data_IF_494372946126
#
_entry.id   IF_494372946126
#
_cell.length_a   1.000
_cell.length_b   1.000
_cell.length_c   1.000
_cell.angle_alpha   90.00
_cell.angle_beta   90.00
_cell.angle_gamma   90.00
#
_symmetry.space_group_name_H-M   'P 1'
#
loop_
_entity.id
_entity.type
_entity.pdbx_description
1 polymer ?
#
# COMPACT_ATOMS: atom_id res chain seq x y z
N UNK A 1 1.09 -1.28 -12.45
CA UNK A 1 1.11 0.56 -12.32
C UNK A 1 2.70 1.25 -12.70
N UNK A 2 2.57 1.79 -13.77
CA UNK A 2 3.80 2.72 -13.84
C UNK A 2 3.52 4.34 -13.34
N UNK A 3 5.06 4.85 -13.01
CA UNK A 3 4.74 6.06 -12.03
C UNK A 3 4.02 6.77 -13.49
N UNK A 4 3.30 7.53 -12.80
CA UNK A 4 2.38 8.52 -13.26
C UNK A 4 1.35 8.62 -13.51
N UNK A 5 1.24 6.85 -13.65
CA UNK A 5 -0.34 6.33 -13.44
C UNK A 5 -1.22 7.28 -12.30
N UNK A 6 -2.80 7.17 -12.88
CA UNK A 6 -3.49 8.02 -11.94
C UNK A 6 -4.52 6.78 -11.31
N UNK A 7 -4.85 7.05 -9.87
CA UNK A 7 -5.72 6.07 -9.41
C UNK A 7 -6.85 7.14 -9.10
N UNK A 8 -7.90 6.78 -9.49
CA UNK A 8 -9.46 7.69 -8.50
C UNK A 8 -10.05 6.66 -7.85
N UNK A 9 -9.87 7.04 -6.35
CA UNK A 9 -10.40 6.93 -5.26
C UNK A 9 -11.41 7.70 -4.93
N UNK A 10 -12.29 7.61 -3.76
CA UNK A 10 -13.59 8.14 -3.54
C UNK A 10 -12.93 9.42 -2.75
N UNK A 11 -12.55 9.37 -1.89
CA UNK A 11 -11.57 11.25 -1.69
C UNK A 11 -10.72 11.73 -2.65
N UNK A 12 -9.78 10.87 -3.38
CA UNK A 12 -9.34 12.08 -4.39
C UNK A 12 -8.69 10.72 -5.38
N UNK A 13 -7.50 12.00 -5.89
CA UNK A 13 -6.76 11.29 -6.88
C UNK A 13 -5.39 10.44 -6.23
N UNK A 14 -4.37 9.64 -7.02
CA UNK A 14 -3.83 8.90 -6.47
C UNK A 14 -2.52 8.73 -7.28
N UNK A 15 -1.53 9.28 -7.69
CA UNK A 15 -0.74 8.96 -8.76
C UNK A 15 0.96 8.30 -8.33
N UNK A 16 0.81 7.28 -9.15
CA UNK A 16 2.12 6.23 -8.45
C UNK A 16 3.03 6.74 -8.46
N UNK A 17 3.79 6.88 -7.94
CA UNK A 17 5.67 7.40 -7.70
C UNK A 17 6.23 6.56 -7.65
N UNK A 18 6.42 5.38 -7.21
CA UNK A 18 7.31 4.22 -7.26
C UNK A 18 6.50 2.48 -6.30
N UNK A 19 6.95 1.73 -7.05
CA UNK A 19 6.45 0.08 -6.40
C UNK A 19 7.46 0.35 -4.72
N UNK A 20 6.85 -0.43 -3.40
CA UNK A 20 7.14 -0.14 -2.57
C UNK A 20 7.30 -1.53 -1.87
N UNK A 21 6.61 -2.56 -2.96
CA UNK A 21 7.13 -3.82 -2.20
C UNK A 21 6.05 -4.94 -3.13
N UNK A 22 6.13 -5.58 -3.01
CA UNK A 22 5.34 -7.33 -3.85
C UNK A 22 5.29 -8.30 -2.52
N UNK A 23 4.08 -8.50 -2.15
CA UNK A 23 3.83 -9.72 -1.39
C UNK A 23 3.08 -10.86 -2.06
N UNK A 24 2.67 -11.82 -1.23
CA UNK A 24 1.95 -12.92 -1.56
C UNK A 24 0.59 -12.39 -2.45
N UNK A 25 -0.23 -11.11 -1.60
CA UNK A 25 -1.90 -11.05 -2.38
C UNK A 25 -1.83 -9.87 -2.98
N UNK A 26 -0.41 -9.15 -3.39
CA UNK A 26 -0.61 -7.96 -4.30
C UNK A 26 0.82 -7.13 -3.88
N UNK A 27 0.51 -5.73 -4.47
CA UNK A 27 1.83 -5.26 -4.61
C UNK A 27 1.28 -3.64 -3.89
N UNK A 28 2.36 -3.07 -3.48
CA UNK A 28 2.44 -1.65 -2.62
C UNK A 28 3.26 -0.74 -3.37
N UNK A 29 2.49 0.14 -3.62
CA UNK A 29 2.90 1.43 -4.55
C UNK A 29 2.70 2.72 -3.58
N UNK A 30 3.89 3.40 -3.95
CA UNK A 30 3.97 4.75 -3.12
C UNK A 30 3.38 5.87 -4.07
N UNK A 31 2.29 6.47 -3.03
CA UNK A 31 1.67 7.62 -4.10
C UNK A 31 1.15 8.61 -3.58
N UNK A 32 1.42 9.82 -4.58
CA UNK A 32 0.71 11.76 -3.94
C UNK A 32 -0.07 11.18 -4.02
N UNK A 33 -1.15 11.85 -2.91
CA UNK A 33 -2.22 11.49 -2.89
C UNK A 33 -3.23 13.24 -2.75
N UNK A 34 -3.93 13.28 -4.01
CA UNK A 34 -4.55 14.39 -4.09
C UNK A 34 -6.19 14.56 -3.67
N UNK A 35 -6.90 15.32 -2.30
CA UNK A 35 -7.89 14.77 -2.09
C UNK A 35 -8.62 15.33 -2.85
N UNK A 36 -10.07 15.65 -3.09
CA UNK A 36 -10.97 16.34 -4.21
C UNK A 36 -11.24 17.81 -3.69
N UNK A 37 -11.30 17.78 -2.32
CA UNK A 37 -11.45 19.30 -1.42
C UNK A 37 -10.67 20.22 -1.23
N UNK A 38 -9.30 19.73 -1.80
CA UNK A 38 -8.23 20.64 -1.82
C UNK A 38 -7.16 20.48 -2.05
N UNK A 39 -6.11 21.16 -2.47
CA UNK A 39 -5.20 20.79 -3.49
C UNK A 39 -3.72 20.47 -2.70
N UNK A 40 -3.69 20.38 -1.10
CA UNK A 40 -2.68 20.20 -0.29
C UNK A 40 -2.51 18.59 -0.59
N UNK A 41 -1.45 17.97 -1.24
CA UNK A 41 -0.88 17.06 -1.45
C UNK A 41 -0.66 16.09 0.07
N UNK A 42 -0.87 14.70 -0.32
CA UNK A 42 -0.35 13.82 0.85
C UNK A 42 0.29 12.74 0.67
N UNK A 43 1.72 12.02 1.36
CA UNK A 43 2.04 10.98 0.52
C UNK A 43 0.84 9.55 1.15
N UNK A 44 0.61 8.82 0.53
CA UNK A 44 -0.17 7.22 0.76
C UNK A 44 0.41 6.32 0.51
N UNK A 45 0.58 5.21 0.79
CA UNK A 45 0.66 4.05 0.04
C UNK A 45 -0.68 3.36 -0.47
N UNK A 46 -1.09 3.10 -1.45
CA UNK A 46 -1.47 2.17 -2.26
C UNK A 46 -1.55 0.39 -2.85
N UNK A 47 -2.08 -0.81 -1.81
CA UNK A 47 -2.36 -1.71 -1.84
C UNK A 47 -3.01 -2.15 -3.42
N UNK A 48 -2.46 -2.84 -4.36
CA UNK A 48 -2.75 -3.48 -5.79
C UNK A 48 -2.92 -4.82 -5.27
N UNK A 49 -4.77 -5.10 -4.63
CA UNK A 49 -4.34 -6.24 -4.43
C UNK A 49 -5.08 -7.28 -5.85
N UNK A 50 -4.51 -8.03 -6.53
CA UNK A 50 -5.00 -8.76 -7.78
C UNK A 50 -5.80 -9.83 -7.70
N UNK A 51 -6.63 -10.00 -8.11
CA UNK A 51 -7.85 -10.84 -7.71
C UNK A 51 -7.66 -12.02 -8.77
N UNK A 52 -7.44 -11.56 -9.80
CA UNK A 52 -7.26 -12.82 -11.27
C UNK A 52 -6.38 -13.69 -11.36
N UNK A 53 -4.90 -14.01 -10.50
CA UNK A 53 -3.64 -14.42 -11.22
C UNK A 53 -2.86 -14.91 -9.98
N UNK A 54 -3.37 -15.50 -8.76
CA UNK A 54 -3.12 -15.90 -7.71
C UNK A 54 -2.95 -16.96 -7.64
N UNK A 55 -3.04 -18.45 -7.40
CA UNK A 55 -3.89 -19.69 -7.23
C UNK A 55 -3.84 -19.58 -5.21
N UNK A 56 -2.46 -19.33 -5.17
CA UNK A 56 -2.49 -19.32 -3.23
C UNK A 56 -3.62 -17.69 -2.93
N UNK A 57 -4.56 -16.91 -3.55
CA UNK A 57 -4.73 -16.09 -3.09
C UNK A 57 -6.68 -16.90 -2.88
N UNK A 58 -6.67 -17.02 -1.61
CA UNK A 58 -8.06 -17.68 -1.62
C UNK A 58 -9.23 -17.00 -1.89
N UNK A 59 -8.99 -16.50 -3.06
CA UNK A 59 -10.43 -15.55 -4.00
C UNK A 59 -10.64 -14.35 -3.20
N UNK A 60 -11.57 -13.73 -4.36
CA UNK A 60 -11.78 -12.01 -3.84
C UNK A 60 -11.96 -11.81 -2.30
N UNK A 61 -12.86 -12.56 -2.04
CA UNK A 61 -13.32 -12.62 -0.87
C UNK A 61 -12.48 -12.19 0.73
N UNK A 62 -11.22 -13.07 0.67
CA UNK A 62 -10.22 -13.08 1.35
C UNK A 62 -10.03 -11.41 1.45
N UNK A 63 -9.78 -10.78 0.32
CA UNK A 63 -9.06 -9.60 -0.52
C UNK A 63 -10.14 -8.40 0.35
N UNK A 64 -11.54 -8.60 0.48
CA UNK A 64 -12.35 -7.94 0.74
C UNK A 64 -12.22 -8.24 2.42
N UNK A 65 -12.39 -9.41 2.58
CA UNK A 65 -12.30 -9.30 4.61
C UNK A 65 -11.20 -8.51 4.86
N UNK A 66 -9.58 -8.65 3.88
CA UNK A 66 -8.78 -7.89 4.40
C UNK A 66 -9.27 -6.14 4.52
N UNK A 67 -9.54 -5.69 3.69
CA UNK A 67 -9.88 -4.09 3.27
C UNK A 67 -11.54 -4.01 5.22
N UNK A 68 -12.55 -4.80 4.95
CA UNK A 68 -13.13 -4.68 5.64
C UNK A 68 -12.69 -4.69 7.08
N UNK A 69 -11.85 -5.56 7.54
CA UNK A 69 -11.20 -5.34 9.01
C UNK A 69 -10.17 -4.39 9.28
N UNK A 70 -9.60 -3.82 8.27
CA UNK A 70 -8.45 -2.59 8.00
C UNK A 70 -9.32 -1.62 8.34
N UNK A 71 -10.25 -1.16 7.52
CA UNK A 71 -11.59 -0.30 7.84
C UNK A 71 -11.64 -0.47 9.30
N UNK A 72 -12.54 -1.44 9.65
CA UNK A 72 -12.86 -1.35 11.35
C UNK A 72 -12.19 -1.29 12.40
N UNK A 73 -10.53 -1.30 11.96
CA UNK A 73 -9.58 -1.05 13.02
C UNK A 73 -9.06 0.42 12.65
N UNK A 74 -8.89 0.64 11.76
CA UNK A 74 -8.59 1.87 11.44
C UNK A 74 -10.14 2.95 12.06
N UNK A 75 -11.27 2.75 11.95
CA UNK A 75 -12.85 3.83 12.65
C UNK A 75 -12.50 3.56 14.43
N UNK A 76 -12.08 2.39 15.05
CA UNK A 76 -12.39 2.44 16.10
C UNK A 76 -11.37 2.94 17.12
N UNK A 77 -10.26 3.16 17.20
CA UNK A 77 -9.09 3.53 17.97
C UNK A 77 -8.30 4.68 17.00
N UNK A 78 -7.56 5.48 18.31
CA UNK A 78 -6.16 6.57 18.26
C UNK A 78 -5.19 5.51 18.49
N UNK A 79 -5.09 4.24 17.39
CA UNK A 79 -4.15 3.31 17.98
C UNK A 79 -2.79 3.67 16.78
N UNK A 80 -1.99 4.53 17.26
CA UNK A 80 -0.78 4.44 16.97
C UNK A 80 0.20 3.40 16.15
N UNK A 81 0.15 1.99 16.88
CA UNK A 81 0.77 0.78 16.12
C UNK A 81 -0.06 0.13 14.96
N UNK A 82 -0.60 0.54 14.10
CA UNK A 82 -1.52 -0.28 13.36
C UNK A 82 -1.57 0.76 11.73
N UNK A 83 -1.00 0.39 10.93
CA UNK A 83 -1.35 1.32 9.99
C UNK A 83 -2.67 1.40 9.27
N UNK A 84 -2.83 2.50 9.49
CA UNK A 84 -4.26 3.56 9.41
C UNK A 84 -4.54 3.09 7.40
N UNK A 85 -5.99 2.56 7.68
CA UNK A 85 -6.25 2.34 6.42
C UNK A 85 -7.32 3.81 6.29
N UNK A 86 -7.38 4.49 5.11
CA UNK A 86 -8.08 5.44 4.70
C UNK A 86 -9.49 5.76 3.34
N UNK A 87 -9.31 4.72 2.72
CA UNK A 87 -10.63 3.63 2.23
C UNK A 87 -9.90 2.53 1.29
N UNK A 88 -10.82 1.70 0.62
CA UNK A 88 -10.74 0.88 -0.09
C UNK A 88 -11.97 1.03 -1.03
N UNK A 89 -11.08 1.02 -2.82
CA UNK A 89 -11.76 0.99 -3.76
C UNK A 89 -11.68 -0.06 -5.00
N UNK A 90 -12.65 -0.61 -5.79
CA UNK A 90 -12.38 -0.88 -6.89
C UNK A 90 -11.96 -0.25 -8.47
N UNK A 91 -10.79 -1.23 -8.78
CA UNK A 91 -10.53 -0.66 -10.36
C UNK A 91 -11.83 0.17 -11.49
N UNK A 92 -11.37 1.28 -11.44
CA UNK A 92 -12.20 2.00 -12.37
C UNK A 92 -13.64 2.98 -12.18
N UNK A 93 -14.08 3.38 -11.25
CA UNK A 93 -14.45 4.00 -10.68
C UNK A 93 -14.77 5.45 -11.27
N UNK A 94 -14.32 5.64 -12.31
CA UNK A 94 -14.27 6.67 -13.28
C UNK A 94 -13.64 7.05 -14.44
N UNK A 95 -13.29 5.48 -14.61
CA UNK A 95 -12.74 5.96 -16.46
C UNK A 95 -13.88 4.65 -17.41
N UNK A 96 -14.29 5.10 -18.06
CA UNK A 96 -15.44 4.93 -18.76
C UNK A 96 -15.18 3.62 -20.31
N UNK A 97 -13.79 3.38 -20.03
CA UNK A 97 -13.54 2.88 -21.70
C UNK A 97 -12.20 1.62 -20.89
N UNK A 98 -12.08 0.79 -19.99
CA UNK A 98 -11.05 -0.32 -20.09
C UNK A 98 -12.13 -1.30 -19.63
N UNK A 99 -12.09 -2.11 -20.54
CA UNK A 99 -12.41 -3.64 -20.85
C UNK A 99 -12.28 -4.33 -19.20
N UNK A 100 -13.49 -5.03 -18.36
CA UNK A 100 -13.75 -5.52 -16.83
C UNK A 100 -13.48 -7.07 -17.50
N UNK A 101 -12.24 -7.19 -17.25
CA UNK A 101 -11.21 -8.26 -17.46
C UNK A 101 -10.22 -8.24 -16.18
N UNK A 102 -10.10 -7.74 -15.03
CA UNK A 102 -9.35 -7.62 -14.53
C UNK A 102 -10.11 -6.95 -12.72
N UNK A 103 -11.13 -7.39 -12.13
CA UNK A 103 -11.52 -6.66 -10.59
C UNK A 103 -10.10 -6.52 -10.07
N UNK A 104 -9.49 -5.77 -9.75
CA UNK A 104 -8.56 -5.33 -8.57
C UNK A 104 -9.24 -4.68 -7.72
N UNK A 105 -9.05 -4.92 -6.35
CA UNK A 105 -8.97 -4.00 -5.40
C UNK A 105 -8.27 -3.18 -5.03
N UNK A 106 -8.18 -1.95 -4.77
CA UNK A 106 -6.86 -1.00 -4.16
C UNK A 106 -7.88 -1.19 -2.64
N UNK A 107 -6.66 -0.66 -1.43
CA UNK A 107 -6.45 -0.19 -0.35
C UNK A 107 -5.44 0.80 -0.08
N UNK A 108 -5.87 2.57 0.05
CA UNK A 108 -5.46 3.33 0.50
C UNK A 108 -4.91 3.42 1.92
N UNK A 109 -3.68 3.50 2.40
CA UNK A 109 -3.51 3.87 3.46
C UNK A 109 -1.86 4.48 4.13
N UNK A 110 -2.42 4.21 5.31
CA UNK A 110 -0.58 5.19 5.61
C UNK A 110 0.77 4.19 5.47
N UNK A 111 1.75 5.70 4.83
CA UNK A 111 2.64 5.62 4.47
C UNK A 111 4.03 5.06 5.39
N UNK A 112 4.48 4.27 5.63
CA UNK A 112 5.50 4.29 7.06
C UNK A 112 6.77 4.42 6.39
N UNK A 113 7.43 5.39 6.46
CA UNK A 113 8.38 5.96 5.78
C UNK A 113 9.84 5.05 6.14
N UNK A 114 9.74 4.58 7.57
CA UNK A 114 10.58 3.88 7.92
C UNK A 114 10.79 2.47 6.98
N UNK A 115 10.20 1.72 6.76
CA UNK A 115 10.21 0.82 5.88
C UNK A 115 9.74 -0.64 6.75
N UNK A 116 10.34 -1.72 6.79
CA UNK A 116 9.81 -3.14 7.54
C UNK A 116 10.89 -3.28 8.80
N UNK A 117 10.30 -3.18 9.88
CA UNK A 117 11.33 -3.48 11.12
C UNK A 117 12.13 -4.94 10.27
N UNK A 118 12.21 -6.09 9.64
CA UNK A 118 13.68 -6.88 9.84
C UNK A 118 14.55 -6.48 8.66
N UNK A 119 14.27 -5.25 7.97
CA UNK A 119 14.79 -4.81 7.25
C UNK A 119 16.11 -3.44 8.21
N UNK A 120 15.42 -2.98 9.10
CA UNK A 120 15.92 -2.35 9.85
C UNK A 120 16.47 -2.86 11.02
N UNK A 121 16.24 -4.06 11.37
CA UNK A 121 17.56 -5.23 12.21
C UNK A 121 18.73 -5.02 11.40
N UNK A 122 18.26 -5.51 9.96
CA UNK A 122 19.38 -5.86 9.70
C UNK A 122 20.35 -4.77 9.07
N UNK A 123 19.92 -4.11 8.81
CA UNK A 123 20.70 -2.66 8.54
C UNK A 123 21.57 -2.43 10.02
N UNK A 124 21.18 -2.31 10.84
CA UNK A 124 21.39 -2.14 12.53
C UNK A 124 22.91 -2.87 12.48
N UNK A 125 22.14 -4.17 12.35
CA UNK A 125 23.68 -5.38 12.58
C UNK A 125 24.75 -5.15 11.88
N UNK A 126 24.22 -4.50 10.62
CA UNK A 126 25.66 -4.76 9.54
C UNK A 126 26.58 -3.18 10.22
N UNK A 127 25.43 -2.47 10.47
CA UNK A 127 26.54 -1.31 10.94
C UNK A 127 27.56 -1.32 12.44
N UNK A 128 26.65 -2.17 13.30
CA UNK A 128 27.53 -2.74 14.19
C UNK A 128 28.21 -3.68 13.90
N UNK A 129 29.14 -4.01 12.97
CA UNK A 129 30.03 -4.88 12.59
C UNK A 129 31.45 -4.11 12.16
N UNK A 130 32.18 -3.77 13.48
CA UNK A 130 33.28 -2.81 13.33
C UNK A 130 34.13 -3.72 13.14
N UNK A 131 35.45 -3.46 12.89
CA UNK A 131 36.32 -4.17 12.61
C UNK A 131 37.07 -4.71 13.90
N UNK A 132 37.35 -6.06 14.39
CA UNK A 132 38.11 -6.46 15.25
C UNK A 132 39.52 -5.63 15.47
N UNK A 133 40.19 -4.72 16.31
CA UNK A 133 40.94 -4.12 16.78
C UNK A 133 42.23 -5.33 17.03
N UNK A 134 42.50 -6.52 16.59
CA UNK A 134 43.53 -7.13 17.20
C UNK A 134 44.34 -7.47 15.78
N UNK A 135 44.92 -6.83 15.32
CA UNK A 135 45.88 -7.26 14.26
C UNK A 135 47.31 -6.09 15.32
N UNK A 136 47.68 -7.68 16.34
CA UNK A 136 49.67 -7.33 16.51
C UNK A 136 50.30 -8.05 15.59
#
# INVERSE_FOLDING_TARGET
MNTGDILCGFQGQYEISSQLGRGSFGIVYLTEFTPHSSSICTTRAIKEIAVSNNPYCKGFEACLKEAEIMEQISCNAENNNIVKCYESFPRGYIAPQSSLRHKSLFIAMEYCTGGDLASKIRETQRNISIPSPYHL
#
